data_IF_083988028668
#
_entry.id   IF_083988028668
#
_cell.length_a   1.000
_cell.length_b   1.000
_cell.length_c   1.000
_cell.angle_alpha   90.00
_cell.angle_beta   90.00
_cell.angle_gamma   90.00
#
_symmetry.space_group_name_H-M   'P 1'
#
loop_
_entity.id
_entity.type
_entity.pdbx_description
1 polymer ?
#
# COMPACT_ATOMS: atom_id res chain seq x y z
N UNK A 1 4.14 -16.72 0.99
CA UNK A 1 4.67 -18.02 1.64
C UNK A 1 3.42 -18.05 2.36
N UNK A 2 2.93 -19.16 3.36
CA UNK A 2 2.24 -19.82 4.10
C UNK A 2 0.71 -19.23 4.00
N UNK A 3 -0.23 -19.11 2.41
CA UNK A 3 -1.29 -18.74 2.29
C UNK A 3 -2.18 -18.91 3.18
N UNK A 4 -3.45 -19.13 4.29
CA UNK A 4 -3.95 -19.53 4.80
C UNK A 4 -5.88 -19.15 4.68
N UNK A 5 -6.77 -19.58 4.20
CA UNK A 5 -8.22 -19.01 3.79
C UNK A 5 -8.69 -19.11 5.28
N UNK A 6 -8.92 -17.70 5.91
CA UNK A 6 -9.77 -18.59 7.01
C UNK A 6 -11.33 -17.48 7.35
N UNK A 7 -12.01 -17.81 8.00
CA UNK A 7 -13.25 -17.12 8.15
C UNK A 7 -13.54 -16.60 9.63
N UNK A 8 -14.11 -15.34 10.45
CA UNK A 8 -14.65 -14.86 11.12
C UNK A 8 -15.80 -15.39 11.06
N UNK A 9 -16.52 -15.52 10.18
CA UNK A 9 -18.43 -16.66 10.40
C UNK A 9 -19.05 -15.04 9.55
N UNK A 10 -18.30 -13.85 9.16
CA UNK A 10 -18.72 -12.95 8.50
C UNK A 10 -18.16 -13.21 7.06
N UNK A 11 -16.94 -12.87 6.95
CA UNK A 11 -15.89 -12.61 5.66
C UNK A 11 -15.08 -13.31 5.66
N UNK A 12 -14.98 -14.34 4.04
CA UNK A 12 -13.25 -14.74 4.42
C UNK A 12 -12.78 -13.53 4.02
N UNK A 13 -11.15 -14.12 4.66
CA UNK A 13 -9.96 -13.63 4.41
C UNK A 13 -8.54 -14.34 3.96
N UNK A 14 -8.02 -13.54 3.80
CA UNK A 14 -6.20 -14.54 3.19
C UNK A 14 -5.64 -14.18 4.62
N UNK A 15 -4.70 -15.19 5.21
CA UNK A 15 -3.57 -14.48 5.94
C UNK A 15 -2.62 -15.26 5.02
N UNK A 16 -1.42 -14.63 4.78
CA UNK A 16 0.10 -14.73 4.16
C UNK A 16 1.86 -13.79 4.50
N UNK A 17 2.20 -14.32 3.91
CA UNK A 17 3.33 -13.54 4.21
C UNK A 17 4.17 -13.12 2.87
N UNK A 18 4.30 -11.85 2.78
CA UNK A 18 5.41 -11.61 1.65
C UNK A 18 6.97 -11.91 2.22
N UNK A 19 7.80 -12.44 1.42
CA UNK A 19 9.17 -12.99 2.20
C UNK A 19 10.27 -12.00 1.05
N UNK A 20 11.04 -11.48 1.46
CA UNK A 20 12.39 -10.78 0.96
C UNK A 20 13.30 -12.19 1.40
N UNK A 21 13.96 -12.41 0.46
CA UNK A 21 15.44 -13.51 0.45
C UNK A 21 16.37 -12.93 -0.92
N UNK A 22 17.57 -13.56 -0.22
CA UNK A 22 18.43 -13.80 -1.38
C UNK A 22 18.37 -15.31 -1.64
N UNK A 23 18.76 -15.03 -2.96
CA UNK A 23 18.85 -16.24 -3.53
C UNK A 23 20.01 -17.13 -3.73
N UNK A 24 21.25 -15.94 -3.40
CA UNK A 24 22.45 -16.74 -3.49
C UNK A 24 22.84 -15.96 -1.97
N UNK A 25 22.44 -16.49 -0.78
CA UNK A 25 22.53 -15.70 0.24
C UNK A 25 24.04 -16.09 1.51
N UNK A 26 24.66 -16.17 1.74
CA UNK A 26 25.99 -15.96 2.13
C UNK A 26 25.92 -15.91 3.99
N UNK A 27 25.98 -16.45 4.66
CA UNK A 27 26.39 -16.48 6.13
C UNK A 27 27.41 -16.37 6.67
N UNK A 28 28.00 -15.40 7.39
CA UNK A 28 29.34 -16.36 8.42
C UNK A 28 28.99 -16.44 9.77
N UNK A 29 29.83 -18.12 9.91
CA UNK A 29 29.73 -18.51 10.37
C UNK A 29 31.40 -18.59 11.40
N UNK A 30 30.94 -18.86 12.57
CA UNK A 30 32.36 -19.10 13.40
C UNK A 30 32.56 -20.23 13.39
N UNK A 31 33.99 -20.56 12.80
CA UNK A 31 34.44 -22.50 13.44
C UNK A 31 35.42 -21.76 14.57
N UNK A 32 34.47 -22.53 15.79
CA UNK A 32 34.76 -22.65 17.05
C UNK A 32 36.73 -23.44 17.34
N UNK A 33 36.70 -24.05 16.70
CA UNK A 33 37.80 -25.58 16.58
C UNK A 33 38.71 -24.38 16.16
N UNK A 34 39.09 -23.53 14.66
CA UNK A 34 39.94 -23.10 14.50
C UNK A 34 40.12 -21.26 14.77
N UNK A 35 38.91 -21.13 15.92
CA UNK A 35 38.59 -19.27 15.82
C UNK A 35 38.86 -18.88 14.75
N UNK A 36 38.18 -18.74 13.66
CA UNK A 36 37.93 -18.37 12.19
C UNK A 36 36.42 -18.32 12.19
N UNK A 37 36.66 -17.31 10.93
CA UNK A 37 34.99 -16.50 10.20
C UNK A 37 35.09 -17.58 9.24
N UNK A 38 33.94 -18.50 8.78
CA UNK A 38 33.86 -18.84 7.19
C UNK A 38 32.86 -18.58 6.63
N UNK A 39 32.81 -18.35 5.83
CA UNK A 39 31.43 -18.15 4.64
C UNK A 39 30.73 -19.32 4.27
N UNK A 40 29.77 -19.26 4.61
CA UNK A 40 28.66 -20.51 4.25
C UNK A 40 27.72 -19.77 3.01
N UNK A 41 27.40 -20.91 2.11
CA UNK A 41 26.56 -20.45 1.41
C UNK A 41 24.97 -20.99 1.80
N UNK A 42 24.30 -20.05 2.08
CA UNK A 42 22.99 -20.09 2.34
C UNK A 42 21.90 -20.09 1.46
N UNK A 43 21.77 -20.98 -0.10
CA UNK A 43 20.72 -19.97 -1.04
C UNK A 43 19.28 -20.12 -0.65
N UNK A 44 18.63 -19.14 -0.76
CA UNK A 44 17.37 -18.96 -0.64
C UNK A 44 17.06 -18.17 0.74
N UNK A 45 18.29 -17.70 1.34
CA UNK A 45 17.94 -17.31 2.62
C UNK A 45 16.83 -15.85 2.68
N UNK A 46 15.95 -16.29 4.10
CA UNK A 46 15.33 -15.15 4.02
C UNK A 46 15.85 -13.71 5.09
N UNK A 47 15.20 -12.91 4.17
CA UNK A 47 16.06 -11.53 4.67
C UNK A 47 14.68 -10.84 5.71
N UNK A 48 13.62 -11.21 5.31
CA UNK A 48 12.77 -9.93 5.87
C UNK A 48 11.41 -10.71 5.38
N UNK A 49 10.21 -10.58 6.54
CA UNK A 49 9.09 -11.39 6.26
C UNK A 49 7.86 -10.59 6.68
N UNK A 50 7.14 -9.83 6.09
CA UNK A 50 5.63 -9.07 6.09
C UNK A 50 4.73 -9.80 6.08
N UNK A 51 3.84 -10.43 7.06
CA UNK A 51 2.40 -10.38 7.11
C UNK A 51 1.50 -9.79 6.62
N UNK A 52 0.96 -10.13 5.97
CA UNK A 52 -0.10 -9.59 5.36
C UNK A 52 -1.83 -10.14 5.69
N UNK A 53 -2.95 -9.46 5.41
CA UNK A 53 -4.45 -10.01 5.51
C UNK A 53 -4.69 -9.75 3.97
N UNK A 54 -5.33 -10.02 3.30
CA UNK A 54 -6.30 -9.61 2.18
C UNK A 54 -7.50 -10.22 2.73
N UNK A 55 -8.38 -9.40 1.86
CA UNK A 55 -10.45 -9.06 2.60
C UNK A 55 -10.70 -9.15 0.87
N UNK A 56 -11.12 -10.24 0.28
CA UNK A 56 -11.56 -9.91 -1.22
C UNK A 56 -13.16 -9.35 -1.34
N UNK A 57 -13.58 -9.25 0.03
CA UNK A 57 -14.83 -8.69 -0.13
C UNK A 57 -14.98 -7.20 -0.08
N UNK A 58 -14.00 -6.52 0.75
CA UNK A 58 -13.78 -5.09 0.79
C UNK A 58 -12.71 -4.57 -0.33
N UNK A 59 -12.12 -5.65 -1.20
CA UNK A 59 -10.90 -5.20 -1.52
C UNK A 59 -9.30 -4.93 -0.76
N UNK A 60 -9.74 -5.03 0.31
CA UNK A 60 -8.61 -4.28 1.57
C UNK A 60 -7.63 -5.28 1.72
N UNK A 61 -6.30 -4.35 1.96
CA UNK A 61 -5.12 -5.26 1.97
C UNK A 61 -4.62 -4.49 3.21
N UNK A 62 -4.04 -5.52 4.47
CA UNK A 62 -3.30 -4.85 5.82
C UNK A 62 -1.75 -5.59 5.59
N UNK A 63 -1.03 -4.74 5.82
CA UNK A 63 0.56 -6.00 5.91
C UNK A 63 1.02 -5.14 7.41
N UNK A 64 2.33 -6.10 7.36
CA UNK A 64 3.09 -5.40 8.74
C UNK A 64 4.26 -4.58 8.14
N UNK A 65 4.68 -3.35 7.86
CA UNK A 65 5.59 -2.63 7.43
C UNK A 65 6.99 -3.02 8.27
N UNK A 66 8.08 -3.73 7.77
CA UNK A 66 9.37 -3.65 7.99
C UNK A 66 10.24 -3.02 7.65
N UNK A 67 10.75 -2.30 9.10
CA UNK A 67 11.54 -0.67 8.61
C UNK A 67 12.73 -1.54 7.80
N UNK A 68 13.68 -0.46 6.91
CA UNK A 68 14.62 -0.62 6.25
C UNK A 68 14.72 -2.43 5.54
N UNK A 69 13.65 -2.85 5.34
CA UNK A 69 13.77 -4.06 4.83
C UNK A 69 12.09 -4.18 3.62
N UNK A 70 11.11 -3.69 4.03
CA UNK A 70 10.52 -4.07 3.22
C UNK A 70 9.18 -2.81 3.88
N UNK A 71 9.94 -1.77 2.96
CA UNK A 71 9.14 -0.77 3.04
C UNK A 71 7.82 -0.62 2.01
N UNK A 72 7.11 0.37 2.71
CA UNK A 72 5.84 0.42 2.29
C UNK A 72 5.31 0.54 1.23
N UNK A 73 5.80 1.40 -0.04
CA UNK A 73 6.16 1.23 -1.58
C UNK A 73 6.43 0.09 -1.78
N UNK A 74 7.54 -0.34 -1.52
CA UNK A 74 8.18 -1.73 -2.12
C UNK A 74 7.20 -2.73 -1.95
N UNK A 75 5.79 -2.98 -0.72
CA UNK A 75 5.36 -4.07 -0.48
C UNK A 75 4.11 -4.07 -1.80
N UNK A 76 3.73 -2.50 -1.51
CA UNK A 76 2.47 -2.39 -2.20
C UNK A 76 2.81 -2.62 -4.08
N UNK A 77 3.96 -2.24 -4.73
CA UNK A 77 4.46 -2.69 -5.58
C UNK A 77 4.70 -3.99 -5.95
N UNK A 78 5.34 -4.88 -4.73
CA UNK A 78 5.36 -6.48 -5.14
C UNK A 78 4.44 -6.87 -4.91
N UNK A 79 3.34 -6.69 -4.15
CA UNK A 79 2.06 -6.95 -4.21
C UNK A 79 1.19 -7.30 -5.83
N UNK A 80 0.81 -5.80 -5.83
CA UNK A 80 0.74 -5.75 -7.32
C UNK A 80 1.30 -6.01 -8.55
N UNK A 81 2.54 -6.36 -8.47
CA UNK A 81 3.31 -7.66 -10.09
C UNK A 81 2.90 -8.98 -9.43
N UNK A 82 2.58 -9.63 -8.23
CA UNK A 82 2.34 -10.69 -7.98
C UNK A 82 1.17 -11.41 -8.54
N UNK A 83 -0.16 -10.28 -8.70
CA UNK A 83 -1.62 -10.26 -8.85
C UNK A 83 -1.50 -10.18 -10.10
N UNK A 84 -0.47 -9.02 -10.97
CA UNK A 84 -1.02 -8.73 -12.52
C UNK A 84 -0.07 -10.17 -12.89
N UNK A 85 0.42 -10.86 -12.65
CA UNK A 85 1.60 -11.66 -12.74
C UNK A 85 0.87 -13.38 -13.23
N UNK A 86 0.06 -13.21 -12.24
CA UNK A 86 -1.11 -14.39 -11.78
C UNK A 86 -2.15 -14.05 -13.08
N UNK A 87 -2.68 -13.29 -13.73
CA UNK A 87 -3.73 -13.04 -14.00
C UNK A 87 -3.96 -12.38 -15.76
N UNK A 88 -2.96 -13.06 -16.03
CA UNK A 88 -2.51 -13.15 -17.47
C UNK A 88 -3.41 -13.13 -18.68
N UNK A 89 -4.19 -13.05 -18.24
CA UNK A 89 -5.89 -13.23 -19.08
C UNK A 89 -6.82 -12.16 -18.70
N UNK A 90 -6.52 -11.10 -17.57
CA UNK A 90 -7.32 -10.20 -17.19
C UNK A 90 -6.64 -8.88 -17.72
N UNK A 91 -7.58 -7.79 -18.66
CA UNK A 91 -7.03 -6.81 -18.88
C UNK A 91 -7.23 -5.73 -17.91
N UNK A 92 -7.11 -6.09 -17.06
CA UNK A 92 -7.05 -5.15 -15.69
C UNK A 92 -5.76 -4.92 -15.13
N UNK A 93 -5.60 -4.02 -14.88
CA UNK A 93 -4.13 -3.93 -13.78
C UNK A 93 -4.29 -3.78 -12.27
N UNK A 94 -4.13 -4.31 -11.69
CA UNK A 94 -4.08 -4.38 -10.43
C UNK A 94 -3.21 -2.93 -9.53
N UNK A 95 -3.61 -1.80 -8.89
CA UNK A 95 -3.34 -1.29 -8.36
C UNK A 95 -3.09 -0.86 -7.13
N UNK A 96 -2.59 -0.98 -6.15
CA UNK A 96 -2.59 -0.56 -4.55
C UNK A 96 -2.49 0.76 -4.03
N UNK A 97 -3.63 1.18 -3.43
CA UNK A 97 -3.65 2.80 -3.23
C UNK A 97 -4.00 2.66 -1.27
N UNK A 98 -3.10 3.56 -0.65
CA UNK A 98 -3.89 3.59 0.35
C UNK A 98 -4.33 4.03 1.05
N UNK A 99 -5.29 3.62 1.80
CA UNK A 99 -6.46 4.07 2.60
C UNK A 99 -6.37 4.91 3.80
N UNK A 100 -6.95 6.23 3.30
CA UNK A 100 -6.30 7.43 4.26
C UNK A 100 -7.15 7.54 5.52
N UNK A 101 -6.54 7.23 6.70
CA UNK A 101 -7.16 8.02 7.67
C UNK A 101 -7.70 9.30 8.14
N UNK A 102 -9.16 9.66 7.32
CA UNK A 102 -9.80 10.83 7.14
C UNK A 102 -9.21 11.66 8.50
N UNK A 103 -9.59 11.63 9.62
CA UNK A 103 -9.66 11.93 10.72
C UNK A 103 -8.50 12.42 11.29
N UNK A 104 -7.53 11.43 11.24
CA UNK A 104 -6.07 11.67 11.07
C UNK A 104 -5.13 12.55 10.25
N UNK A 105 -6.20 12.58 8.98
CA UNK A 105 -5.69 13.69 8.34
C UNK A 105 -6.20 15.17 8.29
N UNK A 106 -7.24 15.22 9.11
CA UNK A 106 -7.93 16.31 9.37
C UNK A 106 -7.16 17.32 10.65
N UNK A 107 -6.61 16.18 11.42
CA UNK A 107 -6.43 16.35 12.40
C UNK A 107 -5.18 17.42 12.42
N UNK A 108 -4.34 16.45 11.43
CA UNK A 108 -2.96 17.00 11.09
C UNK A 108 -3.13 18.43 10.62
N UNK A 109 -4.16 18.38 9.22
CA UNK A 109 -4.37 19.78 8.49
C UNK A 109 -4.56 21.19 9.55
N UNK A 110 -5.37 20.53 10.66
CA UNK A 110 -5.73 21.86 11.81
C UNK A 110 -4.81 22.11 12.29
N UNK A 111 -3.64 21.19 12.62
CA UNK A 111 -1.67 21.70 13.35
C UNK A 111 -1.49 22.28 12.42
N UNK A 112 -1.65 22.66 11.59
CA UNK A 112 -0.28 23.56 10.61
C UNK A 112 -1.41 25.27 10.68
N UNK A 113 0.18 25.77 11.02
CA UNK A 113 -0.60 27.62 10.54
C UNK A 113 -1.35 28.35 9.44
N UNK A 114 -0.48 27.18 8.61
CA UNK A 114 -1.12 27.65 7.18
C UNK A 114 -0.58 26.91 6.35
N UNK A 115 -1.81 26.33 5.09
CA UNK A 115 -1.74 25.30 4.00
C UNK A 115 -1.12 26.35 2.49
N UNK A 116 -0.62 26.52 1.78
CA UNK A 116 -0.01 27.24 0.58
C UNK A 116 -0.47 26.72 -0.37
N UNK A 117 -0.28 25.42 0.06
CA UNK A 117 -0.47 24.19 -1.80
C UNK A 117 -0.98 22.84 -0.74
N UNK A 118 -2.00 22.67 -1.74
CA UNK A 118 -3.20 21.64 -1.74
C UNK A 118 -2.59 20.66 -3.06
N UNK A 119 -2.23 19.69 -3.58
CA UNK A 119 -2.06 18.57 -4.46
C UNK A 119 -2.93 17.40 -3.88
N UNK A 120 -3.73 16.86 -4.24
CA UNK A 120 -4.62 15.71 -4.55
C UNK A 120 -4.48 14.94 -5.36
N UNK A 121 -4.93 13.34 -5.34
CA UNK A 121 -4.79 13.11 -6.46
C UNK A 121 -6.36 11.48 -6.37
N UNK A 122 -7.47 11.99 -7.29
CA UNK A 122 -8.40 11.43 -6.60
C UNK A 122 -8.97 10.33 -7.24
N UNK A 123 -8.83 9.20 -7.31
CA UNK A 123 -9.11 7.89 -8.32
C UNK A 123 -10.62 7.63 -7.76
N UNK A 124 -11.19 7.06 -8.83
CA UNK A 124 -12.74 6.13 -8.60
C UNK A 124 -12.27 5.47 -6.92
N UNK A 125 -13.18 5.58 -6.14
CA UNK A 125 -13.15 4.28 -4.89
C UNK A 125 -13.92 2.66 -5.51
N UNK A 126 -13.50 2.35 -4.61
CA UNK A 126 -13.89 0.52 -4.83
C UNK A 126 -15.06 0.87 -4.62
N UNK A 127 -16.38 0.14 -5.10
CA UNK A 127 -17.25 0.17 -5.22
C UNK A 127 -18.13 0.55 -4.09
N UNK A 128 -17.39 -0.16 -2.90
CA UNK A 128 -17.88 -0.47 -1.51
C UNK A 128 -18.02 1.06 -0.31
N UNK A 129 -17.25 2.31 -1.39
CA UNK A 129 -17.42 3.38 -0.43
C UNK A 129 -19.03 4.01 -0.60
N UNK A 130 -20.09 3.61 -1.11
CA UNK A 130 -21.33 4.41 -1.13
C UNK A 130 -21.76 5.51 -1.86
N UNK A 131 -23.01 5.96 -1.85
CA UNK A 131 -23.31 6.87 -2.87
C UNK A 131 -22.62 8.43 -3.50
N UNK A 132 -21.47 8.94 -2.10
CA UNK A 132 -20.66 10.06 -2.21
C UNK A 132 -19.96 10.12 -3.68
N UNK A 133 -19.98 8.97 -4.13
CA UNK A 133 -18.30 9.15 -5.19
C UNK A 133 -18.95 8.25 -6.58
N UNK A 134 -20.58 8.60 -6.68
CA UNK A 134 -20.73 7.72 -8.04
C UNK A 134 -20.79 8.81 -9.01
N UNK A 135 -20.90 9.67 -8.63
CA UNK A 135 -20.58 11.80 -9.42
C UNK A 135 -19.18 11.13 -9.56
N UNK A 136 -18.09 11.07 -9.15
CA UNK A 136 -16.99 11.29 -9.61
C UNK A 136 -16.51 10.09 -10.32
N UNK A 137 -17.35 9.31 -10.01
CA UNK A 137 -16.85 7.57 -11.36
C UNK A 137 -17.60 7.99 -11.99
N UNK A 138 -18.90 8.42 -12.65
CA UNK A 138 -19.80 9.32 -13.91
C UNK A 138 -18.84 10.14 -14.64
N UNK A 139 -18.28 11.29 -14.14
CA UNK A 139 -17.15 12.27 -14.40
C UNK A 139 -15.91 11.79 -15.21
N UNK A 140 -15.48 10.58 -14.16
CA UNK A 140 -14.30 9.96 -14.99
C UNK A 140 -14.37 9.19 -15.80
N UNK A 141 -15.55 8.24 -16.10
CA UNK A 141 -15.96 7.50 -17.14
C UNK A 141 -16.04 8.37 -18.28
N UNK A 142 -16.80 9.65 -18.23
CA UNK A 142 -17.23 10.08 -19.29
C UNK A 142 -15.97 11.10 -19.96
N UNK A 143 -14.95 11.25 -19.53
CA UNK A 143 -13.53 11.89 -19.79
C UNK A 143 -13.10 10.40 -19.67
N UNK A 144 -13.31 9.59 -19.69
CA UNK A 144 -12.36 8.15 -20.05
C UNK A 144 -10.95 8.40 -19.47
N UNK A 145 -11.16 8.88 -18.34
CA UNK A 145 -9.89 8.86 -17.09
C UNK A 145 -9.83 8.11 -15.81
N UNK A 146 -9.15 8.08 -15.49
CA UNK A 146 -8.94 6.55 -14.31
C UNK A 146 -8.71 7.45 -12.73
N UNK A 147 -8.10 8.81 -13.51
CA UNK A 147 -7.74 9.47 -12.00
C UNK A 147 -7.76 10.91 -12.42
N UNK A 148 -8.18 12.08 -11.38
CA UNK A 148 -8.24 13.41 -11.59
C UNK A 148 -6.97 13.63 -10.52
N UNK A 149 -6.18 15.16 -10.75
CA UNK A 149 -5.39 15.41 -10.06
C UNK A 149 -6.29 16.89 -10.07
N UNK A 150 -5.74 17.14 -8.58
CA UNK A 150 -6.37 18.69 -8.24
C UNK A 150 -5.30 19.38 -7.42
N UNK A 151 -5.04 20.15 -8.12
CA UNK A 151 -3.75 21.31 -7.15
C UNK A 151 -4.25 22.40 -7.36
N UNK A 152 -4.11 23.01 -5.83
CA UNK A 152 -4.50 24.62 -5.77
C UNK A 152 -2.98 24.90 -4.67
N UNK A 153 -2.60 26.22 -5.49
CA UNK A 153 -1.45 26.62 -5.02
C UNK A 153 -2.10 28.63 -4.30
N UNK A 154 -2.05 28.99 -3.28
CA UNK A 154 -2.53 29.97 -2.99
C UNK A 154 -1.38 31.61 -3.35
N UNK A 155 -0.22 30.95 -3.57
CA UNK A 155 0.93 32.42 -4.04
C UNK A 155 1.84 32.20 -2.89
N UNK A 156 1.88 33.47 -3.04
CA UNK A 156 3.13 34.01 -1.61
C UNK A 156 2.04 34.74 -0.95
N UNK A 157 1.87 34.56 0.33
CA UNK A 157 1.86 35.37 1.55
C UNK A 157 0.38 35.00 2.16
N UNK A 158 -0.61 34.80 1.40
CA UNK A 158 -2.19 33.84 2.28
C UNK A 158 -2.44 32.62 2.33
N UNK A 159 -2.66 32.25 3.68
CA UNK A 159 -2.89 30.71 3.26
C UNK A 159 -3.97 30.06 2.37
N UNK A 160 -4.45 29.08 2.06
CA UNK A 160 -5.55 28.54 1.34
C UNK A 160 -6.63 28.48 2.67
N UNK A 161 -7.88 28.70 2.89
CA UNK A 161 -8.67 28.52 3.03
C UNK A 161 -9.27 27.27 3.61
N UNK A 162 -9.00 26.34 4.88
CA UNK A 162 -9.23 25.29 5.02
C UNK A 162 -10.84 25.08 5.66
N UNK A 163 -11.75 25.75 5.13
CA UNK A 163 -13.12 25.29 5.36
C UNK A 163 -13.45 23.82 4.84
N UNK A 164 -12.36 23.44 3.43
CA UNK A 164 -13.05 22.53 2.93
C UNK A 164 -13.24 20.99 3.91
N UNK A 165 -13.36 21.36 5.00
CA UNK A 165 -13.45 19.82 5.98
C UNK A 165 -15.25 19.78 6.42
N UNK A 166 -16.06 21.25 5.44
CA UNK A 166 -17.64 21.35 6.07
C UNK A 166 -18.26 21.11 4.88
N UNK A 167 -17.40 20.58 3.73
CA UNK A 167 -18.73 20.48 2.12
C UNK A 167 -18.56 18.73 1.60
#
# INVERSE_FOLDING_TARGET
VDIQELTDGRSAYFFCRLVKYDPKGEVSVVDPENRTEVRQSEPNMTIASSPFVYVPEYQGLAFLHVSNQIEYSAFMNRWAEVINASHHQILAECAVDPIADLRSFVRKLQSLDGIYRVSASVSPPNPMFGPLWEELKKYLEQRRTHRMKVEEDSGQGTPIDTDLANH
#
